data_IF_404110807722
#
_entry.id   IF_404110807722
#
_cell.length_a   1.000
_cell.length_b   1.000
_cell.length_c   1.000
_cell.angle_alpha   90.00
_cell.angle_beta   90.00
_cell.angle_gamma   90.00
#
_symmetry.space_group_name_H-M   'P 1'
#
loop_
_entity.id
_entity.type
_entity.pdbx_description
1 polymer ?
#
# COMPACT_ATOMS: atom_id res chain seq x y z
N UNK A 1 -12.61 54.65 8.98
CA UNK A 1 -11.27 53.97 9.41
C UNK A 1 -11.48 52.50 10.14
N UNK A 2 -12.67 52.20 10.84
CA UNK A 2 -12.86 50.69 10.48
C UNK A 2 -13.22 49.91 9.58
N UNK A 3 -14.29 50.79 9.17
CA UNK A 3 -15.22 50.05 8.09
C UNK A 3 -13.85 49.20 6.84
N UNK A 4 -12.75 50.12 6.44
CA UNK A 4 -11.65 49.69 5.48
C UNK A 4 -10.88 48.32 6.13
N UNK A 5 -10.71 48.18 7.21
CA UNK A 5 -9.45 47.10 7.80
C UNK A 5 -10.96 45.41 8.03
N UNK A 6 -11.73 46.03 8.22
CA UNK A 6 -12.64 44.63 8.19
C UNK A 6 -13.21 44.12 6.58
N UNK A 7 -13.20 45.36 5.93
CA UNK A 7 -13.44 44.77 4.61
C UNK A 7 -12.08 44.20 3.88
N UNK A 8 -10.94 44.29 4.00
CA UNK A 8 -9.48 43.89 3.79
C UNK A 8 -9.90 42.74 4.02
N UNK A 9 -10.04 42.38 5.60
CA UNK A 9 -9.97 41.25 5.91
C UNK A 9 -10.67 40.01 5.80
N UNK A 10 -12.10 40.67 5.21
CA UNK A 10 -13.16 39.53 4.59
C UNK A 10 -12.71 38.92 3.00
N UNK A 11 -12.07 39.70 2.42
CA UNK A 11 -11.65 39.83 1.45
C UNK A 11 -10.59 38.49 1.10
N UNK A 12 -9.32 38.67 2.25
CA UNK A 12 -8.10 38.12 2.37
C UNK A 12 -8.45 36.50 3.03
N UNK A 13 -9.92 36.73 3.59
CA UNK A 13 -10.17 35.35 4.13
C UNK A 13 -10.67 34.63 2.87
N UNK A 14 -11.39 35.16 1.91
CA UNK A 14 -12.14 34.55 1.14
C UNK A 14 -10.93 34.24 -0.16
N UNK A 15 -10.01 35.12 -0.23
CA UNK A 15 -8.83 34.57 -1.20
C UNK A 15 -7.90 33.46 -0.73
N UNK A 16 -8.15 33.51 0.49
CA UNK A 16 -7.37 31.92 0.85
C UNK A 16 -7.99 31.37 0.95
N UNK A 17 -9.67 31.04 0.87
CA UNK A 17 -10.30 29.62 0.96
C UNK A 17 -10.43 29.79 -0.26
N UNK A 18 -10.46 30.41 -1.13
CA UNK A 18 -10.20 29.93 -2.82
C UNK A 18 -9.11 29.60 -3.21
N UNK A 19 -7.75 29.90 -2.63
CA UNK A 19 -6.78 28.85 -3.23
C UNK A 19 -6.57 27.40 -2.31
N UNK A 20 -7.21 27.48 -1.17
CA UNK A 20 -7.00 25.99 -0.50
C UNK A 20 -7.79 24.78 -1.03
N UNK A 21 -8.99 25.43 -1.68
CA UNK A 21 -9.91 24.61 -2.71
C UNK A 21 -9.28 24.70 -4.11
N UNK A 22 -8.14 25.17 -4.97
CA UNK A 22 -7.92 25.04 -5.89
C UNK A 22 -6.37 24.25 -5.48
N UNK A 23 -5.88 24.77 -4.73
CA UNK A 23 -4.18 24.07 -4.11
C UNK A 23 -4.46 22.36 -4.18
N UNK A 24 -5.45 22.27 -3.40
CA UNK A 24 -5.63 20.24 -3.23
C UNK A 24 -6.26 20.22 -4.16
N UNK A 25 -7.01 20.80 -5.48
CA UNK A 25 -7.45 19.75 -6.50
C UNK A 25 -6.11 19.12 -7.38
N UNK A 26 -5.04 19.82 -7.58
CA UNK A 26 -3.91 19.87 -8.89
C UNK A 26 -3.16 18.09 -7.74
N UNK A 27 -3.09 18.07 -6.69
CA UNK A 27 -2.84 16.72 -5.98
C UNK A 27 -3.82 16.19 -5.79
N UNK A 28 -4.95 16.23 -5.95
CA UNK A 28 -5.75 15.10 -6.52
C UNK A 28 -5.66 14.36 -7.83
N UNK A 29 -5.88 15.62 -8.56
CA UNK A 29 -5.74 14.73 -9.99
C UNK A 29 -4.77 14.21 -10.76
N UNK A 30 -3.33 14.48 -10.03
CA UNK A 30 -2.11 13.94 -10.03
C UNK A 30 -2.24 12.51 -9.04
N UNK A 31 -2.99 12.75 -7.89
CA UNK A 31 -3.43 10.72 -7.47
C UNK A 31 -4.00 10.47 -8.15
N UNK A 32 -5.34 10.54 -8.74
CA UNK A 32 -6.05 9.83 -9.84
C UNK A 32 -5.15 9.25 -10.79
N UNK A 33 -4.13 9.99 -11.42
CA UNK A 33 -3.78 9.56 -12.33
C UNK A 33 -2.45 8.48 -12.22
N UNK A 34 -1.86 8.53 -10.89
CA UNK A 34 -1.04 7.70 -10.65
C UNK A 34 -1.58 6.45 -9.89
N UNK A 35 -2.91 6.65 -9.08
CA UNK A 35 -3.58 5.18 -8.55
C UNK A 35 -3.37 4.32 -9.78
N UNK A 36 -4.29 4.38 -10.89
CA UNK A 36 -4.31 3.55 -12.22
C UNK A 36 -2.84 2.78 -12.06
N UNK A 37 -1.89 3.45 -12.10
CA UNK A 37 -0.24 2.99 -12.54
C UNK A 37 -0.05 2.24 -10.73
N UNK A 38 -0.78 2.53 -9.69
CA UNK A 38 -0.24 2.04 -8.89
C UNK A 38 -0.76 0.41 -8.63
N UNK A 39 -2.11 0.45 -9.30
CA UNK A 39 -3.19 -0.47 -9.22
C UNK A 39 -2.41 -1.58 -10.35
N UNK A 40 -2.05 -1.31 -11.70
CA UNK A 40 -1.09 -2.10 -12.42
C UNK A 40 0.11 -2.63 -11.85
N UNK A 41 0.85 -1.85 -10.74
CA UNK A 41 1.97 -2.49 -10.23
C UNK A 41 1.67 -3.35 -9.40
N UNK A 42 0.86 -3.28 -8.67
CA UNK A 42 0.39 -4.33 -7.52
C UNK A 42 -0.49 -5.44 -8.21
N UNK A 43 -1.27 -5.48 -9.70
CA UNK A 43 -1.60 -6.19 -10.17
C UNK A 43 -0.29 -7.39 -11.04
N UNK A 44 0.61 -6.89 -11.53
CA UNK A 44 1.72 -7.37 -11.66
C UNK A 44 2.25 -8.43 -10.84
N UNK A 45 2.40 -8.14 -9.62
CA UNK A 45 2.88 -8.86 -8.35
C UNK A 45 1.82 -10.01 -8.30
N UNK A 46 0.35 -9.79 -7.95
CA UNK A 46 -1.07 -9.98 -7.69
C UNK A 46 -0.74 -11.59 -8.33
N UNK A 47 -0.20 -11.18 -9.79
CA UNK A 47 -1.17 -12.28 -10.78
C UNK A 47 0.50 -13.96 -10.66
N UNK A 48 1.64 -12.90 -9.69
CA UNK A 48 2.55 -14.14 -10.13
C UNK A 48 2.44 -14.63 -8.66
N UNK A 49 2.19 -14.16 -8.09
CA UNK A 49 1.43 -14.50 -6.34
C UNK A 49 0.70 -16.09 -6.42
N UNK A 50 -0.14 -15.82 -7.14
CA UNK A 50 -1.45 -16.01 -7.56
C UNK A 50 -1.24 -17.66 -8.10
N UNK A 51 -0.53 -17.67 -9.21
CA UNK A 51 0.27 -18.20 -9.85
C UNK A 51 0.89 -19.92 -8.65
N UNK A 52 1.96 -18.80 -8.10
CA UNK A 52 3.01 -19.49 -6.86
C UNK A 52 1.82 -20.02 -5.71
N UNK A 53 0.92 -19.22 -5.71
CA UNK A 53 0.17 -19.77 -4.27
C UNK A 53 -0.81 -20.95 -4.72
N UNK A 54 -1.52 -21.09 -6.12
CA UNK A 54 -1.98 -22.22 -6.17
C UNK A 54 -1.20 -23.41 -6.87
N UNK A 55 0.62 -23.26 -7.08
CA UNK A 55 1.39 -24.39 -6.89
C UNK A 55 1.62 -24.20 -6.08
N UNK A 56 1.33 -23.97 -4.61
CA UNK A 56 1.90 -24.22 -3.38
C UNK A 56 3.37 -23.89 -2.97
N UNK A 57 3.60 -22.84 -3.59
CA UNK A 57 5.22 -22.24 -3.32
C UNK A 57 5.29 -21.45 -2.62
N UNK A 58 4.07 -20.77 -2.29
CA UNK A 58 4.20 -19.72 -1.25
C UNK A 58 4.17 -19.94 0.02
N UNK A 59 5.28 -20.37 1.03
CA UNK A 59 5.37 -20.78 2.10
C UNK A 59 5.71 -19.74 3.30
N UNK A 60 5.77 -20.28 4.76
CA UNK A 60 5.91 -19.31 5.92
C UNK A 60 8.14 -18.82 5.18
N UNK A 61 8.17 -17.50 5.11
CA UNK A 61 9.44 -17.19 4.84
C UNK A 61 9.81 -17.23 3.32
N UNK A 62 8.89 -17.91 2.41
CA UNK A 62 8.79 -17.12 0.70
C UNK A 62 8.83 -16.05 1.10
N UNK A 63 10.41 -15.41 -0.04
CA UNK A 63 10.80 -13.82 -0.41
C UNK A 63 9.74 -13.65 -1.80
N UNK A 64 9.95 -12.86 -2.37
CA UNK A 64 9.50 -12.08 -3.96
C UNK A 64 10.69 -12.54 -4.83
N UNK A 65 12.05 -12.21 -3.97
CA UNK A 65 12.94 -13.25 -4.90
C UNK A 65 13.12 -14.42 -5.15
N UNK A 66 12.40 -15.39 -3.78
CA UNK A 66 12.38 -17.02 -4.68
C UNK A 66 11.61 -16.91 -5.77
N UNK A 67 10.33 -15.89 -5.43
CA UNK A 67 9.22 -16.20 -6.67
C UNK A 67 9.75 -15.84 -8.08
N UNK A 68 10.58 -15.07 -7.87
CA UNK A 68 11.31 -14.45 -9.09
C UNK A 68 12.44 -15.75 -9.63
N UNK A 69 13.22 -16.00 -9.19
CA UNK A 69 13.70 -17.03 -9.43
C UNK A 69 13.43 -18.22 -10.27
N UNK A 70 12.22 -18.35 -10.22
CA UNK A 70 11.22 -19.51 -11.05
C UNK A 70 10.47 -18.87 -11.54
N UNK A 71 10.56 -17.61 -11.70
CA UNK A 71 10.19 -17.06 -12.77
C UNK A 71 8.71 -16.38 -13.18
N UNK A 72 7.86 -16.08 -11.72
CA UNK A 72 6.55 -16.11 -11.67
C UNK A 72 6.36 -14.84 -12.28
N UNK A 73 6.52 -13.51 -12.47
CA UNK A 73 6.67 -12.26 -12.37
C UNK A 73 7.39 -12.02 -14.07
N UNK A 74 6.85 -10.97 -14.35
CA UNK A 74 7.09 -10.79 -16.13
C UNK A 74 8.91 -10.43 -15.91
N UNK A 75 9.46 -10.37 -16.68
CA UNK A 75 10.73 -10.41 -17.11
C UNK A 75 11.45 -9.33 -16.11
N UNK A 76 11.20 -8.24 -16.46
CA UNK A 76 11.60 -6.81 -15.96
C UNK A 76 11.47 -7.19 -14.53
N UNK A 77 10.77 -7.71 -13.73
CA UNK A 77 10.51 -7.77 -12.47
C UNK A 77 11.35 -9.11 -11.99
N UNK A 78 11.38 -9.80 -12.38
CA UNK A 78 12.21 -10.84 -12.29
C UNK A 78 14.07 -10.66 -12.17
N UNK A 79 14.43 -9.46 -13.49
CA UNK A 79 15.83 -9.42 -13.53
C UNK A 79 16.07 -8.50 -12.74
N UNK A 80 15.00 -7.62 -11.92
CA UNK A 80 15.37 -6.81 -10.45
C UNK A 80 15.32 -7.36 -9.70
N UNK A 81 14.80 -8.12 -8.89
CA UNK A 81 14.17 -9.03 -8.07
C UNK A 81 15.55 -10.27 -7.93
N UNK A 82 16.30 -10.81 -8.90
CA UNK A 82 17.09 -11.57 -9.01
C UNK A 82 18.52 -10.73 -9.27
N UNK A 83 18.53 -9.46 -9.42
CA UNK A 83 19.94 -8.95 -9.39
C UNK A 83 21.17 -9.00 -8.24
N UNK A 84 21.90 -9.70 -9.04
CA UNK A 84 23.19 -9.94 -7.82
C UNK A 84 23.42 -8.65 -7.37
N UNK A 85 23.19 -7.70 -7.75
CA UNK A 85 23.79 -6.39 -6.66
C UNK A 85 22.86 -5.62 -5.81
N UNK A 86 21.75 -6.34 -5.75
CA UNK A 86 20.54 -6.39 -4.90
C UNK A 86 20.98 -6.49 -3.59
N UNK A 87 20.84 -5.57 -2.53
CA UNK A 87 20.90 -6.21 -0.62
C UNK A 87 20.28 -6.71 -0.64
N UNK A 88 20.74 -8.09 0.10
CA UNK A 88 20.25 -9.36 0.78
C UNK A 88 19.21 -8.99 1.54
N UNK A 89 19.41 -7.51 2.06
CA UNK A 89 18.14 -7.02 3.09
C UNK A 89 16.28 -6.80 2.36
N UNK A 90 16.77 -6.90 1.00
CA UNK A 90 15.52 -6.10 -0.17
C UNK A 90 15.31 -7.54 -0.51
N UNK A 91 15.21 -8.87 -0.61
CA UNK A 91 15.05 -9.75 -0.92
C UNK A 91 13.77 -10.14 -1.61
N UNK A 92 12.82 -9.33 -0.35
CA UNK A 92 11.05 -8.87 -0.77
C UNK A 92 10.84 -8.36 -1.10
N UNK A 93 12.06 -7.42 -1.57
CA UNK A 93 10.90 -5.91 -1.94
C UNK A 93 11.10 -5.59 -3.49
N UNK A 94 9.86 -5.80 -3.93
CA UNK A 94 10.01 -4.72 -5.82
C UNK A 94 9.94 -3.37 -5.50
N UNK A 95 10.95 -3.28 -6.63
CA UNK A 95 10.69 -1.35 -6.72
C UNK A 95 9.79 -1.31 -7.93
N UNK A 96 8.94 -0.38 -7.66
CA UNK A 96 7.82 -0.44 -8.77
C UNK A 96 8.43 0.34 -9.92
N UNK A 97 8.51 -0.18 -11.04
CA UNK A 97 9.62 0.53 -12.47
C UNK A 97 8.79 1.43 -12.86
N UNK A 98 7.51 1.34 -12.97
CA UNK A 98 6.40 2.78 -13.48
C UNK A 98 6.60 3.90 -12.75
N UNK A 99 7.26 3.28 -11.45
CA UNK A 99 7.69 4.75 -10.62
C UNK A 99 9.43 5.19 -10.41
N UNK A 100 9.87 4.59 -11.35
CA UNK A 100 11.02 4.92 -11.18
C UNK A 100 12.07 4.12 -10.40
N UNK A 101 11.53 3.05 -9.99
CA UNK A 101 11.79 1.96 -9.00
C UNK A 101 12.87 0.96 -9.80
N UNK A 102 14.27 1.06 -9.07
CA UNK A 102 15.30 -0.09 -9.65
C UNK A 102 15.59 -0.91 -8.70
N UNK A 103 16.70 -1.64 -9.08
CA UNK A 103 17.94 -2.47 -7.98
C UNK A 103 18.07 -1.72 -6.85
N UNK A 104 18.00 -2.01 -5.99
CA UNK A 104 18.68 -1.44 -4.49
C UNK A 104 19.85 -1.78 -3.83
N UNK A 105 21.08 -1.00 -4.32
CA UNK A 105 22.36 -1.87 -3.98
C UNK A 105 22.63 -1.70 -2.39
N UNK A 106 22.25 -0.56 -1.85
CA UNK A 106 21.96 -0.04 -0.56
C UNK A 106 20.96 -0.66 0.43
N UNK A 107 21.77 -0.52 1.69
CA UNK A 107 20.63 -1.30 2.78
C UNK A 107 19.51 -0.32 2.69
N UNK A 108 19.43 1.28 2.81
CA UNK A 108 17.98 1.70 2.82
C UNK A 108 17.46 2.04 1.37
N UNK A 109 16.05 1.82 1.14
CA UNK A 109 15.09 1.53 -0.24
C UNK A 109 14.49 3.30 -0.16
N UNK A 110 14.84 3.79 -0.83
CA UNK A 110 14.23 4.98 -1.09
C UNK A 110 13.07 5.77 -2.08
N UNK A 111 12.93 3.98 -3.04
CA UNK A 111 11.99 4.23 -3.66
C UNK A 111 10.67 4.50 -3.80
N UNK A 112 10.00 5.66 -4.96
CA UNK A 112 8.49 5.91 -4.52
C UNK A 112 7.47 5.01 -3.66
N UNK A 113 7.58 4.02 -4.71
CA UNK A 113 6.51 2.75 -4.65
C UNK A 113 7.69 1.45 -4.14
N UNK A 114 6.80 1.10 -3.34
CA UNK A 114 7.71 -0.79 -2.96
C UNK A 114 6.56 -1.61 -2.16
N UNK A 115 6.81 -2.91 -3.14
CA UNK A 115 5.71 -3.91 -3.08
C UNK A 115 6.59 -4.74 -1.96
N UNK A 116 5.89 -5.50 -1.42
CA UNK A 116 6.35 -6.52 -0.57
C UNK A 116 5.27 -7.67 -0.25
N UNK A 117 5.96 -9.57 -0.10
CA UNK A 117 5.34 -10.27 -0.27
C UNK A 117 4.76 -10.39 0.97
N UNK A 118 3.25 -10.51 1.82
CA UNK A 118 3.27 -10.80 3.06
C UNK A 118 2.90 -12.40 2.88
N UNK A 119 3.43 -13.53 3.40
CA UNK A 119 3.70 -14.47 3.59
C UNK A 119 3.02 -15.10 5.25
N UNK A 120 2.40 -15.21 5.30
CA UNK A 120 1.00 -16.16 6.12
C UNK A 120 2.41 -16.38 7.16
N UNK A 121 1.67 -16.62 8.26
CA UNK A 121 2.49 -16.91 9.41
C UNK A 121 2.24 -17.89 10.34
N UNK A 122 1.38 -18.41 10.23
CA UNK A 122 1.23 -20.12 10.58
C UNK A 122 0.47 -20.88 9.58
N UNK A 123 0.57 -22.17 9.19
CA UNK A 123 -0.94 -22.57 9.17
C UNK A 123 -2.56 -22.57 9.66
N UNK A 124 -2.87 -21.45 9.42
CA UNK A 124 -4.24 -21.40 9.21
C UNK A 124 -4.71 -21.97 7.94
N UNK A 125 -6.06 -22.45 8.03
CA UNK A 125 -6.71 -22.71 6.47
C UNK A 125 -7.30 -21.65 5.80
N UNK A 126 -7.55 -20.31 6.30
CA UNK A 126 -7.61 -18.95 6.29
C UNK A 126 -6.73 -18.68 5.68
N UNK A 127 -5.29 -18.45 6.13
CA UNK A 127 -4.36 -17.66 5.59
C UNK A 127 -3.91 -17.82 4.33
N UNK A 128 -3.89 -16.34 3.84
CA UNK A 128 -3.93 -15.98 2.67
C UNK A 128 -2.54 -15.04 2.38
N UNK A 129 -1.80 -15.63 1.61
CA UNK A 129 -0.61 -14.51 0.93
C UNK A 129 -1.01 -13.15 0.70
N UNK A 130 -0.44 -12.02 1.34
CA UNK A 130 -0.68 -10.44 1.25
C UNK A 130 0.04 -9.68 0.41
N UNK A 131 -0.23 -8.49 -0.09
CA UNK A 131 0.93 -7.55 -0.55
C UNK A 131 0.93 -6.20 0.02
N UNK A 132 2.25 -6.23 0.92
CA UNK A 132 2.12 -4.93 1.40
C UNK A 132 2.89 -3.64 0.37
N UNK A 133 2.08 -2.99 0.63
CA UNK A 133 2.30 -1.59 -0.12
C UNK A 133 3.05 -0.75 0.27
N UNK A 134 4.20 0.06 0.29
CA UNK A 134 5.03 1.45 0.99
C UNK A 134 4.95 2.05 -0.23
N UNK A 135 4.18 3.69 -0.09
CA UNK A 135 4.41 4.60 -0.85
C UNK A 135 4.46 6.24 0.02
N UNK A 136 4.77 5.69 1.39
CA UNK A 136 5.84 6.69 2.62
C UNK A 136 6.80 6.95 1.99
N UNK A 137 7.55 7.01 0.81
CA UNK A 137 8.99 7.41 -0.01
C UNK A 137 8.59 8.31 -1.01
N UNK A 138 9.54 9.24 -1.06
CA UNK A 138 9.85 10.11 -2.94
C UNK A 138 8.18 10.91 -2.80
N UNK A 139 7.72 10.95 -4.23
CA UNK A 139 6.86 11.88 -4.51
C UNK A 139 5.56 11.23 -4.23
N UNK A 140 5.25 10.41 -4.44
CA UNK A 140 3.95 9.47 -3.13
C UNK A 140 3.44 9.82 -1.88
N UNK A 141 4.55 10.23 -1.64
CA UNK A 141 4.54 10.21 -0.06
C UNK A 141 3.02 11.33 0.27
N UNK A 142 3.25 12.40 -0.49
CA UNK A 142 2.76 13.66 -0.81
C UNK A 142 1.02 13.13 -0.82
N UNK A 143 0.58 12.15 -1.29
CA UNK A 143 -0.81 11.89 -1.68
C UNK A 143 -1.22 10.72 -0.97
N UNK A 144 -0.09 9.76 -0.24
CA UNK A 144 -0.38 8.98 0.50
C UNK A 144 -1.90 8.32 1.17
N UNK A 145 -1.88 9.60 1.40
CA UNK A 145 -3.48 8.88 2.36
C UNK A 145 -4.90 9.11 1.16
N UNK A 146 -4.19 9.90 0.24
CA UNK A 146 -5.35 10.23 -1.07
C UNK A 146 -5.27 8.67 -1.22
N UNK A 147 -4.47 8.17 -1.75
CA UNK A 147 -4.00 7.18 -2.95
C UNK A 147 -4.31 5.44 -1.80
N UNK A 148 -3.81 5.87 -0.66
CA UNK A 148 -4.54 5.00 0.29
C UNK A 148 -5.97 4.23 0.62
N UNK A 149 -7.00 5.90 0.28
CA UNK A 149 -8.22 5.53 0.67
C UNK A 149 -8.65 4.92 -0.81
N UNK A 150 -8.48 5.58 -1.90
CA UNK A 150 -8.67 5.23 -3.65
C UNK A 150 -8.50 3.91 -3.55
N UNK A 151 -7.75 3.61 -3.50
CA UNK A 151 -7.30 1.93 -3.10
C UNK A 151 -7.82 1.35 -2.26
N UNK A 152 -8.51 1.43 -1.56
CA UNK A 152 -9.18 0.89 -0.15
C UNK A 152 -10.54 0.65 -1.00
N UNK A 153 -11.40 1.68 -1.30
CA UNK A 153 -12.24 1.81 -2.02
C UNK A 153 -12.51 0.98 -3.10
N UNK A 154 -11.69 1.01 -4.25
CA UNK A 154 -11.56 0.98 -5.12
C UNK A 154 -11.60 -1.21 -5.24
N UNK A 155 -10.93 -1.53 -4.39
CA UNK A 155 -10.25 -2.91 -4.30
C UNK A 155 -11.51 -3.39 -3.24
N UNK A 156 -12.15 -3.02 -2.67
CA UNK A 156 -13.33 -3.72 -1.37
C UNK A 156 -13.97 -4.49 -1.72
N UNK A 157 -14.51 -4.98 -2.60
CA UNK A 157 -15.14 -5.95 -3.52
C UNK A 157 -14.16 -7.03 -3.87
N UNK A 158 -13.58 -7.06 -3.56
CA UNK A 158 -12.02 -8.35 -4.29
C UNK A 158 -10.93 -8.34 -3.23
N UNK A 159 -10.73 -7.40 -2.28
CA UNK A 159 -9.78 -7.52 -1.46
C UNK A 159 -9.90 -7.54 0.15
N UNK A 160 -9.44 -7.58 1.23
CA UNK A 160 -9.62 -6.48 2.39
C UNK A 160 -7.89 -6.13 2.36
N UNK A 161 -8.27 -4.79 2.78
CA UNK A 161 -6.99 -3.96 3.25
C UNK A 161 -6.30 -3.91 5.16
N UNK A 162 -5.90 -4.40 5.25
CA UNK A 162 -5.04 -3.87 6.39
C UNK A 162 -4.09 -2.54 6.51
N UNK A 163 -5.22 -0.88 7.00
CA UNK A 163 -4.39 -0.12 6.95
C UNK A 163 -3.38 0.48 8.39
N UNK A 164 -3.07 -0.40 9.10
CA UNK A 164 -2.84 -0.12 9.86
C UNK A 164 -1.04 -1.16 9.67
N UNK A 165 -0.77 -1.43 8.70
CA UNK A 165 0.32 -2.53 8.52
C UNK A 165 1.66 -0.92 8.21
N UNK A 166 2.79 -0.84 8.87
CA UNK A 166 3.75 -0.41 9.03
C UNK A 166 5.05 -0.97 8.47
N UNK A 167 4.70 -2.47 8.01
CA UNK A 167 5.61 -3.52 7.50
C UNK A 167 4.93 -4.20 6.85
N UNK A 168 5.76 -5.28 6.05
CA UNK A 168 5.78 -6.80 5.67
C UNK A 168 5.36 -8.07 6.43
N UNK A 169 4.02 -7.61 7.63
CA UNK A 169 4.08 -8.54 8.47
C UNK A 169 2.27 -9.09 8.36
N UNK A 170 2.12 -10.51 8.58
CA UNK A 170 1.21 -11.00 8.55
C UNK A 170 0.11 -10.66 9.36
N UNK A 171 -1.45 -10.38 9.45
CA UNK A 171 -2.35 -10.05 10.14
C UNK A 171 -2.90 -11.77 9.99
N UNK A 172 -4.13 -11.88 11.35
CA UNK A 172 -4.96 -13.22 11.58
C UNK A 172 -6.11 -12.88 10.73
N UNK A 173 -6.52 -13.54 9.26
CA UNK A 173 -7.55 -13.31 8.90
C UNK A 173 -8.60 -13.58 9.48
N UNK A 174 -10.28 -13.75 8.74
CA UNK A 174 -11.12 -14.36 9.21
C UNK A 174 -12.04 -15.67 8.36
N UNK A 175 -12.70 -15.93 8.84
CA UNK A 175 -13.09 -17.48 7.55
C UNK A 175 -13.61 -16.60 6.26
N UNK A 176 -13.91 -15.60 6.14
CA UNK A 176 -13.93 -14.40 5.10
C UNK A 176 -12.64 -13.96 4.42
N UNK A 177 -11.59 -14.39 5.17
CA UNK A 177 -10.18 -14.00 4.51
C UNK A 177 -10.22 -12.19 4.58
N UNK A 178 -10.97 -11.80 5.64
CA UNK A 178 -11.33 -10.42 5.84
C UNK A 178 -10.14 -10.30 6.74
N UNK A 179 -9.05 -9.11 7.05
CA UNK A 179 -8.77 -8.38 8.03
C UNK A 179 -9.84 -8.07 9.35
N UNK A 180 -8.89 -7.82 10.85
CA UNK A 180 -9.71 -7.33 12.04
C UNK A 180 -10.30 -6.05 11.59
N UNK A 181 -11.59 -5.91 12.17
CA UNK A 181 -12.04 -4.38 11.91
C UNK A 181 -11.59 -3.24 12.37
N UNK A 182 -10.53 -3.51 13.42
CA UNK A 182 -9.35 -2.95 13.64
C UNK A 182 -8.50 -2.45 12.81
N UNK A 183 -8.16 -3.22 12.03
CA UNK A 183 -7.10 -3.03 10.74
C UNK A 183 -7.54 -2.41 9.99
N UNK A 184 -8.96 -1.84 9.24
CA UNK A 184 -9.73 -1.35 8.37
C UNK A 184 -10.43 -0.34 8.60
N UNK A 185 -9.84 0.59 9.44
CA UNK A 185 -10.44 1.57 9.67
C UNK A 185 -10.41 2.88 8.32
N UNK A 186 -11.78 3.12 8.50
CA UNK A 186 -12.15 3.82 7.19
C UNK A 186 -12.34 5.10 7.27
N UNK A 187 -12.00 6.05 8.63
CA UNK A 187 -11.66 7.15 8.96
C UNK A 187 -10.23 7.55 9.89
N UNK A 188 -9.63 8.45 9.49
CA UNK A 188 -7.93 8.90 10.56
C UNK A 188 -8.64 9.67 11.55
N UNK A 189 -8.42 9.05 12.93
CA UNK A 189 -7.98 10.26 14.35
C UNK A 189 -7.02 10.35 14.20
N UNK A 190 -6.89 12.09 13.96
CA UNK A 190 -6.00 13.19 14.34
C UNK A 190 -5.67 12.77 15.88
N UNK A 191 -3.90 12.83 16.37
CA UNK A 191 -3.58 13.17 17.45
C UNK A 191 -4.59 14.00 18.27
N UNK A 192 -5.65 14.88 18.24
CA UNK A 192 -6.27 15.68 18.57
C UNK A 192 -7.30 15.12 18.96
N UNK A 193 -7.91 13.39 18.83
CA UNK A 193 -9.00 12.99 19.37
C UNK A 193 -10.30 13.32 18.79
N UNK A 194 -10.92 14.06 17.75
CA UNK A 194 -11.84 14.19 17.04
C UNK A 194 -12.72 13.29 16.41
N UNK A 195 -13.57 12.54 17.01
CA UNK A 195 -14.31 11.02 16.44
C UNK A 195 -15.44 11.57 15.54
N UNK A 196 -15.39 10.84 14.13
CA UNK A 196 -16.38 10.37 13.24
C UNK A 196 -16.34 8.78 14.70
N UNK A 197 -17.80 8.12 14.01
CA UNK A 197 -17.79 6.44 15.44
C UNK A 197 -17.34 5.57 14.98
N UNK A 198 -15.66 4.92 15.03
CA UNK A 198 -15.37 3.71 15.71
C UNK A 198 -13.98 3.96 16.42
N UNK A 199 -13.74 2.74 17.09
CA UNK A 199 -12.82 2.49 18.11
C UNK A 199 -11.74 3.50 18.04
N UNK A 200 -10.85 3.73 19.18
CA UNK A 200 -9.35 4.02 18.92
C UNK A 200 -8.46 3.19 18.26
N UNK A 201 -8.27 3.49 17.04
CA UNK A 201 -6.68 2.81 16.80
C UNK A 201 -5.67 3.26 15.99
N UNK A 202 -4.34 3.04 16.14
CA UNK A 202 -3.20 3.26 15.64
C UNK A 202 -2.87 3.53 14.37
N UNK A 203 -3.88 3.46 13.20
CA UNK A 203 -3.93 3.95 12.41
C UNK A 203 -3.54 5.00 11.00
N UNK A 204 -2.62 5.40 11.01
CA UNK A 204 -1.79 6.65 9.98
C UNK A 204 -2.22 6.39 8.63
N UNK A 205 -3.63 7.04 8.53
CA UNK A 205 -4.27 6.43 6.75
C UNK A 205 -3.67 7.61 5.99
N UNK A 206 -1.99 7.81 6.38
CA UNK A 206 -1.51 8.82 5.76
C UNK A 206 -0.31 8.61 5.44
N UNK A 207 0.24 7.54 6.04
CA UNK A 207 1.76 6.73 6.51
C UNK A 207 2.18 6.07 4.82
N UNK A 208 0.93 5.83 3.76
CA UNK A 208 0.98 5.44 2.51
C UNK A 208 1.77 3.56 2.39
N UNK A 209 1.10 3.00 4.08
CA UNK A 209 1.55 1.78 3.60
C UNK A 209 -0.08 1.13 4.55
N UNK A 210 -0.09 -0.02 3.79
CA UNK A 210 -0.85 -0.85 4.05
C UNK A 210 -0.76 -2.06 3.14
N UNK A 211 -1.43 -3.08 3.89
CA UNK A 211 -1.21 -4.57 3.09
C UNK A 211 -2.69 -5.10 2.74
N UNK A 212 -2.61 -5.50 1.32
CA UNK A 212 -4.00 -5.85 1.07
C UNK A 212 -3.85 -7.84 0.61
N UNK A 213 -5.17 -8.33 1.00
CA UNK A 213 -5.17 -9.34 0.75
C UNK A 213 -6.22 -9.65 -0.40
N UNK A 214 -6.11 -10.34 -1.30
CA UNK A 214 -6.90 -10.70 -2.52
C UNK A 214 -7.66 -11.94 -1.82
N UNK A 215 -8.99 -12.25 -2.18
CA UNK A 215 -9.88 -12.79 -1.72
C UNK A 215 -10.03 -13.65 -2.88
N UNK A 216 -9.02 -13.88 -4.30
CA UNK A 216 -9.20 -14.47 -5.09
C UNK A 216 -7.66 -15.27 -4.87
N UNK A 217 -6.87 -15.01 -4.83
CA UNK A 217 -5.95 -15.84 -3.87
C UNK A 217 -5.94 -16.95 -2.76
N UNK A 218 -5.65 -18.50 -3.29
CA UNK A 218 -5.70 -19.55 -2.57
C UNK A 218 -5.55 -19.12 -1.15
N UNK A 219 -6.90 -19.58 0.06
CA UNK A 219 -6.43 -19.60 1.06
C UNK A 219 -5.87 -21.32 1.23
N UNK A 220 -4.95 -21.22 2.63
CA UNK A 220 -4.52 -22.26 2.81
C UNK A 220 -2.52 -22.43 2.08
N UNK A 221 -1.35 -22.50 3.26
CA UNK A 221 -0.31 -22.76 2.76
C UNK A 221 -0.17 -24.23 2.84
N UNK A 222 0.47 -25.34 1.88
CA UNK A 222 1.34 -25.98 1.95
C UNK A 222 2.30 -25.96 2.54
N UNK A 223 2.38 -26.62 4.10
CA UNK A 223 3.85 -26.74 5.09
C UNK A 223 4.54 -27.76 4.76
N UNK A 224 4.62 -28.10 3.34
CA UNK A 224 5.65 -29.77 3.16
C UNK A 224 6.75 -28.61 2.18
#
# INVERSE_FOLDING_TARGET
MPQLIAMIIIVVGAMIYMFQTFGGTGDKIEGIAQKTSIITEINNIKNGIQIASRGGEVIVGTTLEDLANVGYFAQQINDQLTDTRSNAANENIYNAISFGGQVVTAADNTSNMQISLVTPTAANPNARPGIFVNLSEGNLANNAGFLETQIANDLAAIASIDRTATTATAVDLDVNGDVPVANAPTTVTNAAGNAGTVAVGTATLTDGMFTIYFKDIPAGINLN
#
